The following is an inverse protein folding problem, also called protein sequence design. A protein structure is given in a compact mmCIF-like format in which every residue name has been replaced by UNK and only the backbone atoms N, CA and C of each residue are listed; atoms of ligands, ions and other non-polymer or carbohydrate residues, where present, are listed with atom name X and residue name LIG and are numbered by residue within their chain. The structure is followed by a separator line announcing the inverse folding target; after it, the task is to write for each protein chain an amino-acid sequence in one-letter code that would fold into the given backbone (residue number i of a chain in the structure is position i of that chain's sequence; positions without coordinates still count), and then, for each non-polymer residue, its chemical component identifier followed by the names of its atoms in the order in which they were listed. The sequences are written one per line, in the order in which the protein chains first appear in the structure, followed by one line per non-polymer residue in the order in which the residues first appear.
data_IF_971499738811
#
_entry.id   IF_971499738811
#
_cell.length_a   1.000
_cell.length_b   1.000
_cell.length_c   1.000
_cell.angle_alpha   90.00
_cell.angle_beta   90.00
_cell.angle_gamma   90.00
#
_symmetry.space_group_name_H-M   'P 1'
#
loop_
_entity.id
_entity.type
_entity.pdbx_description
1 polymer ?
#
# COMPACT_ATOMS: atom_id res chain seq x y z
N UNK A 1 -20.46 -5.94 27.29
CA UNK A 1 -20.14 -6.04 25.88
C UNK A 1 -19.61 -7.85 25.17
N UNK A 2 -20.29 -8.54 24.28
CA UNK A 2 -19.98 -9.44 24.05
C UNK A 2 -18.07 -9.74 23.33
N UNK A 3 -18.04 -10.86 23.56
CA UNK A 3 -16.03 -11.25 23.19
C UNK A 3 -16.08 -11.06 22.10
N UNK A 4 -16.80 -10.91 21.17
CA UNK A 4 -16.76 -10.79 19.60
C UNK A 4 -16.11 -8.73 19.62
N UNK A 5 -17.42 -7.95 20.30
CA UNK A 5 -17.34 -6.76 20.40
C UNK A 5 -15.75 -6.12 20.55
N UNK A 6 -15.41 -6.83 21.81
CA UNK A 6 -14.20 -6.13 22.12
C UNK A 6 -13.06 -6.83 21.55
N UNK A 7 -13.25 -8.04 20.68
CA UNK A 7 -11.78 -8.34 20.16
C UNK A 7 -11.68 -7.62 19.15
N UNK A 8 -12.87 -7.31 18.31
CA UNK A 8 -12.61 -6.12 17.10
C UNK A 8 -11.75 -4.86 17.38
N UNK A 9 -12.57 -4.56 19.05
CA UNK A 9 -11.71 -3.28 19.35
C UNK A 9 -10.40 -3.02 19.74
N UNK A 10 -9.91 -4.34 20.54
CA UNK A 10 -8.68 -4.91 20.53
C UNK A 10 -7.67 -4.76 19.00
N UNK A 11 -8.21 -5.56 18.00
CA UNK A 11 -7.91 -5.81 16.75
C UNK A 11 -7.84 -4.65 16.00
N UNK A 12 -8.00 -3.32 16.05
CA UNK A 12 -8.22 -2.13 15.65
C UNK A 12 -7.50 -1.76 15.73
N UNK A 13 -6.64 -1.53 17.04
CA UNK A 13 -5.78 -0.66 17.76
C UNK A 13 -4.22 -1.69 17.24
N UNK A 14 -3.88 -2.29 17.62
CA UNK A 14 -3.00 -3.71 17.82
C UNK A 14 -3.31 -5.11 16.82
N UNK A 15 -3.16 -5.17 15.81
CA UNK A 15 -3.39 -6.15 14.80
C UNK A 15 -3.26 -7.36 15.49
N UNK A 16 -3.63 -8.86 15.86
CA UNK A 16 -3.73 -9.76 16.27
C UNK A 16 -3.84 -9.83 17.51
N UNK A 17 -4.07 -8.54 18.81
CA UNK A 17 -4.37 -8.33 19.77
C UNK A 17 -5.93 -9.29 20.40
N UNK A 18 -6.83 -8.84 19.55
CA UNK A 18 -8.29 -9.75 20.15
C UNK A 18 -7.85 -11.58 19.63
N UNK A 19 -7.24 -12.16 19.00
CA UNK A 19 -7.05 -13.18 18.59
C UNK A 19 -6.25 -13.76 19.76
N UNK A 20 -5.30 -13.49 20.00
CA UNK A 20 -4.04 -13.18 21.47
C UNK A 20 -4.96 -13.15 22.72
N UNK A 21 -5.43 -12.19 23.10
CA UNK A 21 -5.81 -12.02 24.61
C UNK A 21 -7.22 -12.90 24.50
N UNK A 22 -8.24 -12.77 23.19
CA UNK A 22 -9.73 -13.33 23.75
C UNK A 22 -9.50 -14.48 23.09
N UNK A 23 -9.03 -15.04 22.00
CA UNK A 23 -9.55 -16.21 20.87
C UNK A 23 -8.88 -17.64 21.77
N UNK A 24 -7.47 -16.89 22.53
CA UNK A 24 -6.59 -17.47 22.96
C UNK A 24 -5.63 -18.52 21.71
N UNK A 25 -6.01 -17.56 20.30
CA UNK A 25 -4.72 -18.14 19.25
C UNK A 25 -3.51 -17.46 19.34
N UNK A 26 -2.69 -17.77 20.28
CA UNK A 26 -1.29 -16.84 20.16
C UNK A 26 -0.76 -17.10 19.16
N UNK A 27 -0.17 -17.74 18.51
CA UNK A 27 0.46 -17.63 17.21
C UNK A 27 0.01 -16.97 16.26
N UNK A 28 -1.31 -16.85 15.81
CA UNK A 28 -1.80 -16.20 14.69
C UNK A 28 -2.30 -14.87 14.85
N UNK A 29 -2.18 -14.33 16.48
CA UNK A 29 -2.34 -13.03 16.83
C UNK A 29 -0.89 -12.56 17.02
N UNK A 30 0.13 -13.58 17.04
CA UNK A 30 1.70 -12.87 16.79
C UNK A 30 2.09 -12.98 15.80
N UNK A 31 1.69 -13.66 14.79
CA UNK A 31 1.98 -13.60 12.85
C UNK A 31 1.30 -12.03 12.40
N UNK A 32 -0.26 -11.96 12.68
CA UNK A 32 -0.93 -10.45 12.34
C UNK A 32 -0.13 -9.12 13.09
N UNK A 33 0.20 -9.46 14.28
CA UNK A 33 1.22 -8.16 14.76
C UNK A 33 2.80 -8.06 14.09
N UNK A 34 3.29 -9.19 13.64
CA UNK A 34 4.48 -9.31 13.24
C UNK A 34 3.88 -8.85 11.96
N UNK A 35 3.32 -8.67 11.23
CA UNK A 35 3.40 -7.75 9.96
C UNK A 35 2.84 -6.14 10.44
N UNK A 36 1.77 -5.90 11.34
CA UNK A 36 1.66 -4.61 11.60
C UNK A 36 3.37 -4.24 11.74
N UNK A 37 3.98 -4.63 12.54
CA UNK A 37 5.84 -4.34 13.36
C UNK A 37 6.43 -4.18 12.15
N UNK A 38 6.76 -5.30 10.76
CA UNK A 38 7.06 -5.02 10.10
C UNK A 38 6.85 -3.78 9.45
N UNK A 39 5.61 -3.66 8.83
CA UNK A 39 5.19 -2.27 8.28
C UNK A 39 5.53 -1.03 9.01
N UNK A 40 5.58 -0.77 10.26
CA UNK A 40 6.20 0.28 11.14
C UNK A 40 7.67 0.04 10.84
N UNK A 41 8.13 -1.17 11.20
CA UNK A 41 9.81 -0.75 11.08
C UNK A 41 10.33 -0.62 10.14
N UNK A 42 9.56 -0.82 8.64
CA UNK A 42 9.95 -0.31 7.19
C UNK A 42 10.28 0.98 7.59
N UNK A 43 8.83 1.37 7.92
CA UNK A 43 8.60 3.31 7.94
C UNK A 43 9.40 3.82 8.98
N UNK A 44 10.27 3.15 9.74
CA UNK A 44 11.08 3.86 11.22
C UNK A 44 12.57 3.69 10.51
N UNK A 45 12.62 2.05 9.66
CA UNK A 45 14.01 2.30 9.61
C UNK A 45 14.26 2.96 7.84
N UNK A 46 13.41 3.23 7.29
CA UNK A 46 13.93 4.01 5.89
C UNK A 46 13.63 5.65 5.76
N UNK A 47 13.37 5.99 7.36
CA UNK A 47 12.91 7.70 7.57
C UNK A 47 13.40 8.03 8.70
N UNK A 48 13.12 9.13 8.78
CA UNK A 48 13.92 10.30 9.99
C UNK A 48 12.61 10.20 11.14
N UNK A 49 11.81 9.67 11.49
CA UNK A 49 11.27 10.02 11.77
C UNK A 49 11.08 10.11 13.87
N UNK A 50 11.79 9.17 13.85
CA UNK A 50 12.80 8.71 15.64
C UNK A 50 13.39 10.13 15.31
N UNK A 51 14.39 10.34 15.04
CA UNK A 51 15.06 11.92 15.01
C UNK A 51 14.35 13.30 14.49
N UNK A 52 13.11 13.30 13.96
CA UNK A 52 12.50 14.70 14.02
C UNK A 52 11.50 14.96 15.47
N UNK A 53 11.43 13.50 16.21
CA UNK A 53 10.55 13.01 17.12
C UNK A 53 11.46 13.34 18.45
N UNK A 54 12.90 13.56 18.39
CA UNK A 54 13.78 13.90 19.67
C UNK A 54 14.59 15.19 19.09
N UNK A 55 14.07 16.17 18.12
CA UNK A 55 14.65 17.35 18.05
C UNK A 55 15.29 17.49 17.54
N UNK A 56 16.23 16.69 16.41
CA UNK A 56 17.11 16.35 15.75
C UNK A 56 17.09 17.07 14.42
N UNK A 57 15.97 16.97 14.11
CA UNK A 57 15.40 17.56 12.71
C UNK A 57 14.70 18.69 12.64
N UNK A 58 14.96 19.93 12.51
CA UNK A 58 14.45 20.91 12.54
C UNK A 58 12.87 21.62 11.43
N UNK A 59 13.57 21.05 10.74
CA UNK A 59 12.43 21.29 9.32
C UNK A 59 11.70 20.06 8.80
N UNK A 60 10.86 19.01 9.17
CA UNK A 60 10.16 17.71 8.49
C UNK A 60 10.11 18.22 6.96
N UNK A 61 11.12 17.63 6.15
CA UNK A 61 10.68 17.57 4.33
C UNK A 61 10.24 16.62 3.98
N UNK A 62 8.90 15.59 3.97
CA UNK A 62 8.36 14.89 3.55
C UNK A 62 9.83 13.91 2.45
N UNK A 63 10.28 14.88 1.72
CA UNK A 63 10.81 14.45 0.71
C UNK A 63 12.45 13.65 1.05
N UNK A 64 12.88 13.88 1.91
CA UNK A 64 13.91 13.41 2.66
C UNK A 64 13.81 12.98 3.74
N UNK A 65 12.87 13.11 4.26
CA UNK A 65 12.71 12.51 5.94
C UNK A 65 11.80 11.76 5.96
N UNK A 66 10.86 11.57 4.94
CA UNK A 66 9.60 10.31 4.85
C UNK A 66 9.82 9.10 5.01
N UNK A 67 9.62 7.99 5.99
CA UNK A 67 9.61 6.83 5.55
C UNK A 67 9.19 6.16 4.07
N UNK A 68 9.47 4.93 3.67
CA UNK A 68 9.42 4.52 2.34
C UNK A 68 8.03 4.46 1.93
N UNK A 69 6.85 4.13 2.71
CA UNK A 69 5.15 4.51 2.71
C UNK A 69 5.03 5.88 2.02
N UNK A 70 5.10 6.90 3.13
CA UNK A 70 5.15 8.15 3.15
C UNK A 70 5.45 8.89 2.06
N UNK A 71 6.89 8.61 1.90
CA UNK A 71 7.52 8.82 0.57
C UNK A 71 7.48 9.06 -0.65
N UNK A 72 6.97 7.62 -0.92
CA UNK A 72 6.08 7.08 -1.92
C UNK A 72 4.49 7.44 -2.74
N UNK A 73 3.90 7.96 -1.48
CA UNK A 73 2.77 8.60 -1.45
C UNK A 73 2.55 10.22 -1.90
N UNK A 74 4.06 10.47 -1.19
CA UNK A 74 4.49 12.28 -1.55
C UNK A 74 4.67 12.10 -3.12
N UNK A 75 5.74 11.28 -3.48
CA UNK A 75 6.15 10.91 -4.76
C UNK A 75 5.45 10.94 -5.94
N UNK A 76 4.58 9.89 -5.81
CA UNK A 76 3.57 9.97 -6.68
C UNK A 76 1.90 11.00 -6.60
N UNK A 77 1.95 11.88 -5.79
CA UNK A 77 1.55 13.56 -5.61
C UNK A 77 2.38 14.92 -5.92
N UNK A 78 3.64 14.39 -5.46
CA UNK A 78 4.05 15.86 -6.37
C UNK A 78 4.88 15.27 -7.15
N UNK A 79 5.19 14.49 -7.63
CA UNK A 79 6.25 13.69 -8.91
C UNK A 79 7.82 14.48 -8.92
N UNK A 80 8.03 14.97 -7.98
CA UNK A 80 9.21 15.90 -7.16
C UNK A 80 9.04 17.22 -7.11
N UNK A 81 9.71 18.40 -5.81
CA UNK A 81 9.56 19.27 -6.02
C UNK A 81 10.98 20.48 -6.57
N UNK A 82 12.21 19.68 -6.36
CA UNK A 82 13.16 20.42 -6.92
C UNK A 82 14.19 19.43 -7.96
N UNK A 83 13.72 20.56 -8.94
CA UNK A 83 14.65 20.42 -10.49
C UNK A 83 16.03 20.02 -10.34
N UNK A 84 16.76 18.99 -10.99
CA UNK A 84 18.22 19.04 -11.08
C UNK A 84 18.41 17.28 -11.30
N UNK A 85 19.71 17.69 -12.38
CA UNK A 85 20.11 16.62 -12.91
C UNK A 85 21.10 15.58 -12.18
N UNK A 86 21.49 16.12 -10.76
CA UNK A 86 22.77 15.39 -9.95
C UNK A 86 22.32 15.97 -8.35
N UNK A 87 21.17 16.58 -7.97
CA UNK A 87 20.24 16.41 -7.00
C UNK A 87 19.32 16.53 -7.06
N UNK A 88 17.95 16.53 -7.51
CA UNK A 88 16.86 16.97 -8.23
C UNK A 88 16.22 15.28 -7.94
N UNK A 89 14.66 15.56 -8.00
CA UNK A 89 14.05 14.70 -8.03
C UNK A 89 13.68 13.73 -9.55
N UNK A 90 13.69 12.59 -9.18
CA UNK A 90 13.70 11.67 -10.24
C UNK A 90 11.91 11.76 -10.51
N UNK A 91 11.36 11.87 -11.46
CA UNK A 91 9.83 12.01 -11.50
C UNK A 91 9.46 10.58 -11.86
N UNK A 92 10.11 10.09 -12.60
CA UNK A 92 10.04 8.55 -13.53
C UNK A 92 10.07 7.66 -12.06
N UNK A 93 11.43 8.00 -11.34
CA UNK A 93 11.55 7.03 -9.99
C UNK A 93 10.52 7.04 -8.76
N UNK A 94 10.19 8.77 -8.44
CA UNK A 94 8.99 8.40 -7.34
C UNK A 94 7.43 8.46 -7.81
N UNK A 95 7.08 8.47 -9.39
CA UNK A 95 6.17 8.11 -9.47
C UNK A 95 6.14 6.08 -9.83
N UNK A 96 7.04 5.44 -10.15
CA UNK A 96 7.30 4.20 -9.39
C UNK A 96 7.05 3.58 -8.63
N UNK A 97 8.16 4.05 -7.45
CA UNK A 97 8.05 3.80 -5.96
C UNK A 97 6.88 4.24 -5.44
N UNK A 98 5.99 5.07 -6.38
CA UNK A 98 4.79 5.18 -5.49
C UNK A 98 3.80 4.25 -5.76
N UNK A 99 3.64 4.07 -7.13
CA UNK A 99 2.89 2.98 -7.10
C UNK A 99 2.78 1.51 -6.58
N UNK A 100 4.45 1.51 -6.46
CA UNK A 100 4.67 0.28 -5.15
C UNK A 100 3.79 0.20 -4.38
N UNK A 101 4.15 1.77 -3.94
CA UNK A 101 3.77 1.78 -2.61
C UNK A 101 2.02 1.79 -2.09
N UNK A 102 1.44 2.12 -3.54
CA UNK A 102 0.01 1.78 -3.78
C UNK A 102 -0.41 0.59 -3.17
N UNK A 103 0.78 -0.74 -4.30
CA UNK A 103 -0.21 -1.80 -4.50
C UNK A 103 0.33 -2.72 -3.11
N UNK A 104 1.33 -1.98 -2.58
CA UNK A 104 2.23 -2.59 -0.88
C UNK A 104 0.43 -2.39 0.40
N UNK A 105 0.06 -0.84 0.30
CA UNK A 105 -0.95 -0.39 0.80
C UNK A 105 -2.30 -0.77 0.49
N UNK A 106 -2.55 -1.15 -0.58
CA UNK A 106 -3.83 -2.17 -0.98
C UNK A 106 -3.52 -3.46 -0.20
N UNK A 107 -2.92 -4.67 -0.14
CA UNK A 107 -2.41 -5.56 -0.11
C UNK A 107 -2.61 -5.50 1.84
N UNK A 108 -1.50 -4.54 2.50
CA UNK A 108 -1.63 -4.16 3.37
C UNK A 108 -3.16 -4.07 4.47
N UNK A 109 -4.01 -3.24 3.30
CA UNK A 109 -5.16 -3.08 3.98
C UNK A 109 -5.82 -4.34 3.54
N UNK A 110 -6.33 -5.06 3.12
CA UNK A 110 -6.52 -6.32 2.34
C UNK A 110 -6.21 -7.06 3.70
N UNK A 111 -5.29 -7.34 4.26
CA UNK A 111 -4.27 -7.85 5.26
C UNK A 111 -5.36 -7.30 6.75
N UNK A 112 -5.39 -5.94 6.73
CA UNK A 112 -5.78 -5.42 8.12
C UNK A 112 -7.32 -6.00 7.85
N UNK A 113 -8.24 -5.71 7.23
CA UNK A 113 -9.48 -6.30 7.03
C UNK A 113 -9.72 -7.56 7.51
N UNK A 114 -9.19 -8.24 6.99
CA UNK A 114 -8.83 -9.82 6.99
C UNK A 114 -8.39 -10.01 8.66
N UNK A 115 -7.49 -9.33 8.88
CA UNK A 115 -7.32 -9.38 10.65
C UNK A 115 -8.64 -9.14 11.67
N UNK A 116 -9.17 -7.89 11.27
CA UNK A 116 -10.50 -7.87 11.89
C UNK A 116 -11.80 -8.63 12.03
N UNK A 117 -11.63 -8.59 10.68
CA UNK A 117 -12.90 -10.08 10.43
C UNK A 117 -12.86 -11.40 10.85
N UNK A 118 -11.43 -11.56 10.93
CA UNK A 118 -10.74 -13.11 11.52
C UNK A 118 -11.10 -13.19 13.10
N UNK A 119 -10.54 -11.55 13.63
CA UNK A 119 -10.43 -11.69 15.20
C UNK A 119 -12.64 -11.61 15.94
N UNK A 120 -12.97 -11.08 14.72
CA UNK A 120 -14.42 -11.04 14.74
C UNK A 120 -15.31 -12.54 14.96
N UNK A 121 -15.09 -13.06 13.38
CA UNK A 121 -15.62 -14.78 13.25
C UNK A 121 -14.88 -15.54 14.26
N UNK A 122 -13.94 -15.56 15.31
CA UNK A 122 -13.49 -16.39 16.07
C UNK A 122 -13.97 -16.04 17.24
N UNK A 123 -13.81 -15.23 17.59
CA UNK A 123 -14.27 -14.60 19.08
C UNK A 123 -16.02 -14.90 18.91
N UNK A 124 -16.63 -15.05 17.43
CA UNK A 124 -18.38 -15.41 17.37
C UNK A 124 -18.41 -16.84 17.77
N UNK A 125 -17.59 -17.79 17.38
CA UNK A 125 -17.55 -18.74 17.31
C UNK A 125 -17.10 -19.53 18.57
N UNK A 126 -16.50 -18.78 19.49
CA UNK A 126 -16.60 -19.11 20.96
C UNK A 126 -17.41 -18.69 21.84
N UNK A 127 -18.18 -17.53 21.25
CA UNK A 127 -19.46 -16.89 22.22
C UNK A 127 -20.29 -18.32 21.90
N UNK A 128 -20.47 -18.59 20.89
CA UNK A 128 -21.62 -20.00 20.37
C UNK A 128 -21.39 -21.20 21.47
N UNK A 129 -20.11 -21.67 20.99
CA UNK A 129 -19.69 -22.99 21.22
C UNK A 129 -18.85 -23.08 22.48
N UNK A 130 -19.03 -22.09 23.17
CA UNK A 130 -18.00 -22.17 24.18
C UNK A 130 -16.38 -23.06 24.18
N UNK A 131 -15.99 -23.18 22.85
CA UNK A 131 -14.84 -24.05 22.81
C UNK A 131 -13.57 -23.43 21.96
N UNK A 132 -12.57 -23.47 22.49
CA UNK A 132 -11.42 -23.02 22.01
C UNK A 132 -10.08 -23.67 20.96
N UNK A 133 -11.01 -23.45 19.89
CA UNK A 133 -10.20 -23.79 18.72
C UNK A 133 -8.62 -23.50 19.12
N UNK A 134 -7.55 -24.64 19.03
CA UNK A 134 -6.10 -24.69 19.04
C UNK A 134 -5.59 -23.35 17.66
N UNK A 135 -4.32 -22.80 17.59
CA UNK A 135 -4.19 -21.95 16.76
C UNK A 135 -3.13 -23.45 15.52
N UNK A 136 -2.95 -24.46 15.72
CA UNK A 136 -2.63 -24.97 15.19
C UNK A 136 -3.74 -26.22 14.46
N UNK A 137 -4.82 -25.94 14.82
CA UNK A 137 -5.85 -26.54 14.23
C UNK A 137 -6.50 -25.56 12.71
N UNK A 138 -6.49 -24.54 13.45
CA UNK A 138 -7.17 -23.47 12.94
C UNK A 138 -6.12 -23.06 11.71
N UNK A 139 -5.08 -23.33 11.87
CA UNK A 139 -4.40 -22.77 10.65
C UNK A 139 -4.32 -24.18 9.57
N UNK A 140 -4.64 -25.68 9.91
CA UNK A 140 -4.57 -26.64 9.55
C UNK A 140 -5.84 -26.58 8.56
N UNK A 141 -7.20 -26.17 8.88
CA UNK A 141 -8.45 -26.00 8.74
C UNK A 141 -8.21 -24.94 7.74
N UNK A 142 -7.63 -23.86 7.73
CA UNK A 142 -7.04 -22.61 6.95
C UNK A 142 -6.59 -23.13 5.94
N UNK A 143 -5.31 -23.88 6.07
CA UNK A 143 -4.71 -24.39 4.43
C UNK A 143 -5.03 -25.23 4.04
N UNK A 144 -6.22 -26.01 4.66
CA UNK A 144 -6.88 -27.31 3.71
C UNK A 144 -8.50 -26.67 3.21
N UNK A 145 -9.09 -25.59 3.73
CA UNK A 145 -9.50 -24.33 2.87
C UNK A 145 -9.83 -23.57 2.13
N UNK A 146 -8.59 -22.78 2.19
CA UNK A 146 -7.82 -22.03 1.35
C UNK A 146 -6.55 -22.74 0.61
N UNK A 147 -6.20 -23.53 0.30
CA UNK A 147 -4.62 -23.99 -0.23
C UNK A 147 -4.77 -23.56 -1.67
N UNK A 148 -5.63 -23.40 -2.29
CA UNK A 148 -5.55 -22.62 -3.52
C UNK A 148 -5.25 -20.88 -3.61
N UNK A 149 -5.94 -20.75 -2.82
CA UNK A 149 -5.55 -19.22 -2.95
C UNK A 149 -4.17 -19.02 -2.32
N UNK A 150 -3.66 -19.73 -1.27
CA UNK A 150 -2.47 -19.89 -0.65
C UNK A 150 -1.57 -19.84 -1.71
N UNK A 151 -1.49 -20.99 -2.62
CA UNK A 151 -0.70 -21.19 -4.01
C UNK A 151 -0.74 -19.84 -5.01
N UNK A 152 -1.80 -19.36 -5.09
CA UNK A 152 -2.09 -18.58 -6.03
C UNK A 152 -1.57 -16.92 -5.56
N UNK A 153 -1.82 -16.71 -4.42
CA UNK A 153 -0.96 -15.42 -3.80
C UNK A 153 0.37 -15.30 -4.44
N UNK A 154 1.40 -15.75 -4.29
CA UNK A 154 2.53 -15.30 -4.67
C UNK A 154 2.73 -15.19 -5.96
N UNK A 155 1.80 -15.94 -7.20
CA UNK A 155 1.58 -15.68 -8.55
C UNK A 155 0.97 -14.37 -8.96
N UNK A 156 -0.23 -14.01 -8.03
CA UNK A 156 -0.98 -12.73 -7.95
C UNK A 156 0.02 -11.49 -7.88
N UNK A 157 0.98 -11.82 -6.73
CA UNK A 157 1.91 -10.83 -6.32
C UNK A 157 2.88 -10.51 -7.70
N UNK A 158 3.20 -11.78 -8.79
CA UNK A 158 3.84 -11.32 -9.51
C UNK A 158 3.24 -10.42 -10.65
N UNK A 159 1.95 -11.01 -10.68
CA UNK A 159 1.11 -10.24 -11.55
C UNK A 159 0.63 -8.94 -11.29
N UNK A 160 0.93 -8.59 -10.49
CA UNK A 160 0.93 -7.33 -9.65
C UNK A 160 1.85 -6.09 -9.99
N UNK A 161 2.89 -6.97 -9.63
CA UNK A 161 4.49 -6.33 -9.89
C UNK A 161 4.86 -6.30 -11.25
N UNK A 162 4.97 -7.73 -12.45
CA UNK A 162 5.48 -7.42 -13.60
C UNK A 162 4.40 -6.90 -14.59
N UNK A 163 3.09 -6.72 -14.08
CA UNK A 163 2.09 -6.86 -15.35
C UNK A 163 1.49 -5.36 -15.04
N UNK A 164 0.63 -5.66 -13.65
CA UNK A 164 -0.05 -4.33 -13.12
C UNK A 164 0.68 -3.16 -12.72
N UNK A 165 2.03 -3.14 -13.17
CA UNK A 165 2.80 -2.12 -12.23
C UNK A 165 3.18 -1.22 -13.86
N UNK A 166 2.94 -1.57 -14.44
CA UNK A 166 4.02 -0.87 -15.81
C UNK A 166 2.66 -0.38 -16.21
N UNK A 167 1.76 -1.41 -16.50
CA UNK A 167 0.56 -0.61 -17.12
C UNK A 167 -0.32 0.44 -16.43
N UNK A 168 -0.28 0.94 -14.64
CA UNK A 168 -0.68 1.82 -14.71
C UNK A 168 0.28 2.83 -14.53
N UNK A 169 1.71 2.90 -14.72
CA UNK A 169 2.79 3.41 -14.73
C UNK A 169 2.38 4.15 -16.15
N UNK A 170 2.06 3.59 -17.04
CA UNK A 170 1.94 3.17 -18.79
C UNK A 170 0.58 4.52 -18.93
N UNK A 171 -0.69 4.30 -17.71
CA UNK A 171 -1.80 5.11 -17.57
C UNK A 171 -0.94 6.17 -16.94
N UNK A 172 -0.96 6.26 -15.91
CA UNK A 172 -0.26 7.92 -15.28
C UNK A 172 0.57 8.94 -16.33
N UNK A 173 1.47 8.43 -17.08
CA UNK A 173 2.77 9.04 -17.83
C UNK A 173 1.32 9.26 -19.21
N UNK A 174 0.14 9.07 -19.24
CA UNK A 174 -0.58 10.20 -20.39
C UNK A 174 -1.14 10.94 -19.59
N UNK A 175 -1.18 11.14 -18.40
CA UNK A 175 -2.13 12.26 -17.57
C UNK A 175 -0.40 13.35 -17.04
N UNK A 176 0.52 13.44 -17.96
CA UNK A 176 1.73 13.98 -16.95
C UNK A 176 2.43 14.61 -18.52
N UNK A 177 2.73 15.85 -18.48
CA UNK A 177 3.32 16.20 -19.43
C UNK A 177 5.04 15.93 -20.14
N UNK A 178 4.89 14.71 -19.97
CA UNK A 178 5.80 13.89 -20.59
C UNK A 178 5.90 13.94 -21.86
N UNK A 179 7.02 14.58 -22.48
CA UNK A 179 7.10 14.76 -23.71
C UNK A 179 9.07 14.40 -24.00
N UNK A 180 8.82 14.22 -25.60
CA UNK A 180 10.69 14.18 -26.25
C UNK A 180 11.13 15.53 -25.63
N UNK A 181 10.92 16.76 -25.30
CA UNK A 181 11.53 17.72 -24.88
C UNK A 181 11.15 18.10 -23.22
N UNK A 182 10.59 17.22 -22.58
CA UNK A 182 10.79 17.29 -21.60
C UNK A 182 11.00 15.57 -20.56
N UNK A 183 12.44 15.54 -20.87
CA UNK A 183 13.14 14.37 -20.43
C UNK A 183 13.60 14.24 -18.75
N UNK A 184 13.14 13.74 -18.23
CA UNK A 184 14.04 13.59 -16.74
C UNK A 184 15.65 13.08 -17.12
N UNK A 185 16.38 13.34 -16.23
CA UNK A 185 16.44 14.39 -15.03
C UNK A 185 16.94 15.94 -14.68
N UNK A 186 16.63 16.63 -16.29
CA UNK A 186 16.98 17.80 -16.31
C UNK A 186 15.68 18.66 -16.05
N UNK A 187 14.15 18.07 -16.01
CA UNK A 187 13.18 18.35 -16.40
C UNK A 187 12.08 17.81 -14.96
N UNK A 188 11.65 18.03 -13.92
CA UNK A 188 10.40 17.57 -13.59
C UNK A 188 9.15 17.27 -14.45
N UNK A 189 8.82 16.36 -14.13
CA UNK A 189 7.27 15.97 -14.88
C UNK A 189 5.88 16.52 -13.71
N UNK A 190 5.33 16.93 -14.46
CA UNK A 190 3.83 17.77 -13.95
C UNK A 190 2.76 16.65 -14.15
N UNK A 191 1.70 17.00 -13.25
CA UNK A 191 0.52 16.93 -13.70
C UNK A 191 -0.25 17.64 -14.84
N UNK A 192 -0.77 16.87 -15.48
CA UNK A 192 -1.72 18.01 -16.27
C UNK A 192 -3.14 17.37 -16.88
N UNK A 193 -3.61 16.64 -16.20
CA UNK A 193 -4.77 16.28 -15.98
C UNK A 193 -5.62 15.57 -17.42
N UNK A 194 -6.31 16.23 -17.99
CA UNK A 194 -6.90 15.80 -19.29
C UNK A 194 -6.38 16.55 -20.31
N UNK A 195 -5.81 17.43 -20.59
CA UNK A 195 -5.02 18.30 -21.32
C UNK A 195 -4.50 17.26 -22.82
N UNK A 196 -3.49 16.31 -22.36
CA UNK A 196 -3.29 15.64 -23.49
C UNK A 196 -4.24 15.00 -24.11
N UNK A 197 -5.32 14.50 -23.98
CA UNK A 197 -6.49 13.89 -24.38
C UNK A 197 -7.69 15.31 -24.98
N UNK A 198 -7.71 15.92 -24.57
CA UNK A 198 -8.14 17.49 -25.37
C UNK A 198 -7.15 17.71 -26.78
N UNK A 199 -6.01 17.78 -26.25
CA UNK A 199 -5.09 18.23 -27.59
C UNK A 199 -5.57 17.00 -28.99
N UNK A 200 -5.53 16.02 -28.51
CA UNK A 200 -5.46 14.63 -29.70
C UNK A 200 -6.97 14.74 -30.30
N UNK A 201 -8.01 15.09 -29.62
CA UNK A 201 -9.67 15.44 -30.07
C UNK A 201 -9.30 16.66 -31.52
N UNK A 202 -8.15 17.60 -30.76
CA UNK A 202 -8.34 18.48 -31.78
C UNK A 202 -7.50 18.78 -33.14
N UNK A 203 -6.67 17.84 -32.91
CA UNK A 203 -6.16 17.39 -34.31
C UNK A 203 -6.57 16.82 -35.50
N UNK A 204 -6.05 17.50 -36.43
CA UNK A 204 -7.30 17.71 -37.84
C UNK A 204 -7.06 16.37 -38.63
N UNK A 205 -6.89 15.61 -38.02
CA UNK A 205 -6.73 13.90 -38.77
C UNK A 205 -8.10 13.89 -38.16
N UNK A 206 -8.60 13.53 -36.43
CA UNK A 206 -9.76 12.89 -35.82
C UNK A 206 -10.68 14.22 -36.12
N UNK A 207 -10.48 15.17 -36.01
CA UNK A 207 -11.72 15.91 -36.29
C UNK A 207 -12.51 16.01 -37.37
N UNK A 208 -11.54 15.42 -38.26
CA UNK A 208 -12.74 15.42 -39.89
C UNK A 208 -13.24 13.71 -39.80
N UNK A 209 -12.95 12.98 -39.06
CA UNK A 209 -13.68 11.49 -38.90
C UNK A 209 -14.69 11.68 -37.57
N UNK A 210 -14.89 12.60 -37.10
CA UNK A 210 -15.52 12.55 -35.68
C UNK A 210 -16.66 13.54 -35.94
N UNK A 211 -16.56 14.56 -36.35
CA UNK A 211 -17.52 15.83 -37.17
C UNK A 211 -18.21 15.58 -38.49
N UNK A 212 -18.03 14.26 -39.24
CA UNK A 212 -18.78 14.34 -40.52
C UNK A 212 -20.18 13.54 -40.02
#
# INVERSE_FOLDING_TARGET
MTKAKKSVILSLFLWGSGQFFICKQRLKGLLFFLIQASVIAIELSTGYWIEWMMGMVSDFQMRLHAGFFTKGIWGIITLGDVRGAKVGDHSMMLMITGIIVCILLGIIGLVYIGNIVDAYKSAQYIDKTNNYKSSKETLKEFYEKRFAYIILAPVVLLVLFVTVMPMIFSILTAFTNYTKGNLPPANLIDWVGIENFKKLFNVPIWSSVLYR
#
